data_IF_684897818891
#
_entry.id   IF_684897818891
#
_cell.length_a   1.000
_cell.length_b   1.000
_cell.length_c   1.000
_cell.angle_alpha   90.00
_cell.angle_beta   90.00
_cell.angle_gamma   90.00
#
_symmetry.space_group_name_H-M   'P 1'
#
loop_
_entity.id
_entity.type
_entity.pdbx_description
1 polymer ?
#
# COMPACT_ATOMS: atom_id res chain seq x y z
N UNK A 1 -7.02 -22.01 -18.66
CA UNK A 1 -7.66 -23.34 -17.90
C UNK A 1 -6.52 -23.49 -16.55
N UNK A 2 -4.84 -23.65 -17.42
CA UNK A 2 -3.76 -23.98 -16.76
C UNK A 2 -3.53 -23.17 -15.69
N UNK A 3 -3.94 -21.76 -16.03
CA UNK A 3 -3.77 -20.50 -15.25
C UNK A 3 -4.05 -20.32 -13.95
N UNK A 4 -6.01 -20.95 -13.99
CA UNK A 4 -6.25 -21.17 -12.94
C UNK A 4 -5.58 -21.80 -11.65
N UNK A 5 -5.64 -23.28 -12.32
CA UNK A 5 -4.87 -24.38 -11.48
C UNK A 5 -3.28 -24.06 -11.18
N UNK A 6 -2.81 -23.38 -11.55
CA UNK A 6 -1.63 -22.77 -10.84
C UNK A 6 -2.42 -21.89 -10.22
N UNK A 7 -2.56 -20.73 -10.19
CA UNK A 7 -2.57 -19.79 -9.27
C UNK A 7 -3.57 -20.00 -7.95
N UNK A 8 -4.07 -21.23 -8.16
CA UNK A 8 -4.95 -21.71 -7.15
C UNK A 8 -3.86 -22.76 -6.51
N UNK A 9 -3.05 -23.63 -6.64
CA UNK A 9 -2.39 -24.17 -6.35
C UNK A 9 -0.91 -23.22 -5.49
N UNK A 10 -0.36 -22.20 -6.07
CA UNK A 10 0.18 -20.94 -5.62
C UNK A 10 -0.45 -20.32 -4.49
N UNK A 11 -1.60 -19.87 -4.13
CA UNK A 11 -2.54 -19.42 -3.07
C UNK A 11 -2.63 -20.40 -1.83
N UNK A 12 -2.66 -21.81 -2.35
CA UNK A 12 -2.74 -22.77 -0.81
C UNK A 12 -1.31 -22.58 -0.66
N UNK A 13 -0.37 -22.48 -1.11
CA UNK A 13 1.17 -22.93 -0.50
C UNK A 13 1.58 -21.27 0.21
N UNK A 14 1.00 -20.09 -0.89
CA UNK A 14 1.19 -18.92 0.32
C UNK A 14 0.78 -18.96 1.29
N UNK A 15 -0.72 -19.18 1.27
CA UNK A 15 -1.75 -19.65 2.71
C UNK A 15 -0.88 -20.22 3.54
N UNK A 16 -0.50 -21.56 3.24
CA UNK A 16 0.12 -22.58 4.07
C UNK A 16 1.44 -22.14 4.49
N UNK A 17 2.25 -21.19 4.04
CA UNK A 17 3.42 -20.64 4.75
C UNK A 17 3.28 -19.31 5.40
N UNK A 18 2.14 -19.03 5.41
CA UNK A 18 1.61 -17.92 6.42
C UNK A 18 1.14 -18.50 7.88
N UNK A 19 0.63 -19.52 7.48
CA UNK A 19 0.08 -19.57 9.15
C UNK A 19 1.35 -20.41 9.34
N UNK A 20 2.30 -21.16 8.86
CA UNK A 20 3.23 -21.57 9.34
C UNK A 20 4.16 -20.69 10.03
N UNK A 21 4.25 -19.06 10.26
CA UNK A 21 4.63 -17.88 10.63
C UNK A 21 5.69 -17.34 10.19
N UNK A 22 5.86 -17.60 9.03
CA UNK A 22 6.69 -16.85 7.96
C UNK A 22 6.35 -15.53 7.96
N UNK A 23 6.90 -14.65 7.76
CA UNK A 23 6.89 -13.24 7.07
C UNK A 23 5.98 -12.94 6.12
N UNK A 24 4.40 -12.99 6.14
CA UNK A 24 3.58 -12.66 5.00
C UNK A 24 4.34 -11.82 3.66
N UNK A 25 4.96 -10.63 4.03
CA UNK A 25 5.11 -9.72 2.64
C UNK A 25 6.31 -10.27 1.82
N UNK A 26 7.36 -11.30 3.20
CA UNK A 26 8.41 -12.20 2.60
C UNK A 26 8.12 -13.01 1.56
N UNK A 27 6.92 -13.69 1.81
CA UNK A 27 6.48 -15.00 1.50
C UNK A 27 5.66 -14.73 0.09
N UNK A 28 4.39 -13.65 0.39
CA UNK A 28 4.20 -13.10 -0.76
C UNK A 28 4.63 -12.33 -2.24
N UNK A 29 5.86 -11.49 -1.73
CA UNK A 29 7.11 -11.11 -2.52
C UNK A 29 7.61 -12.20 -3.37
N UNK A 30 7.99 -12.96 -2.83
CA UNK A 30 8.56 -15.03 -3.38
C UNK A 30 7.82 -15.11 -4.14
N UNK A 31 6.19 -15.96 -4.11
CA UNK A 31 5.64 -16.23 -5.07
C UNK A 31 5.13 -15.24 -5.87
N UNK A 32 4.74 -14.02 -5.63
CA UNK A 32 4.56 -13.22 -7.01
C UNK A 32 5.81 -13.11 -7.65
N UNK A 33 7.11 -12.82 -7.25
CA UNK A 33 8.61 -13.30 -8.26
C UNK A 33 8.37 -14.70 -9.16
N UNK A 34 7.68 -15.53 -8.12
CA UNK A 34 7.70 -17.08 -8.62
C UNK A 34 6.90 -16.84 -9.83
N UNK A 35 5.52 -16.76 -9.85
CA UNK A 35 4.29 -16.64 -10.77
C UNK A 35 4.94 -15.67 -11.44
N UNK A 36 5.64 -14.30 -11.62
CA UNK A 36 5.87 -13.61 -12.72
C UNK A 36 7.03 -14.64 -13.66
N UNK A 37 7.68 -15.53 -13.47
CA UNK A 37 8.59 -16.08 -13.99
C UNK A 37 8.11 -17.47 -14.90
N UNK A 38 7.38 -18.28 -13.85
CA UNK A 38 6.23 -18.68 -14.46
C UNK A 38 5.39 -18.42 -15.80
N UNK A 39 5.00 -16.97 -15.70
CA UNK A 39 3.98 -16.36 -16.69
C UNK A 39 5.16 -16.20 -17.90
N UNK A 40 6.31 -15.61 -17.64
CA UNK A 40 7.24 -15.48 -18.74
C UNK A 40 7.78 -16.70 -19.59
N UNK A 41 7.78 -17.93 -19.01
CA UNK A 41 7.59 -19.33 -19.35
C UNK A 41 6.35 -19.56 -19.97
N UNK A 42 5.21 -19.31 -19.69
CA UNK A 42 4.37 -19.76 -20.45
C UNK A 42 3.65 -18.61 -21.52
N UNK A 43 4.70 -17.44 -21.88
CA UNK A 43 4.52 -16.93 -23.22
C UNK A 43 3.42 -15.81 -23.05
N UNK A 44 2.85 -15.66 -22.31
CA UNK A 44 1.68 -14.49 -21.73
C UNK A 44 2.41 -13.40 -21.08
N UNK A 45 1.78 -12.39 -21.63
CA UNK A 45 2.27 -10.73 -21.46
C UNK A 45 2.20 -10.51 -20.10
N UNK A 46 3.73 -10.62 -19.64
CA UNK A 46 3.98 -10.08 -17.65
C UNK A 46 4.16 -8.92 -17.78
N UNK A 47 3.96 -7.99 -18.69
CA UNK A 47 3.95 -6.63 -18.40
C UNK A 47 2.63 -5.99 -19.11
N UNK A 48 2.69 -4.75 -18.04
CA UNK A 48 1.56 -3.78 -18.40
C UNK A 48 2.09 -3.35 -19.62
N UNK A 49 1.22 -2.37 -20.37
CA UNK A 49 1.12 -2.43 -21.57
C UNK A 49 2.06 -1.30 -22.57
N UNK A 50 2.78 -0.96 -21.38
CA UNK A 50 3.93 0.17 -21.37
C UNK A 50 4.90 0.69 -21.21
N UNK A 51 5.69 -0.91 -20.96
CA UNK A 51 6.67 -1.03 -20.79
C UNK A 51 7.42 -2.12 -21.65
N UNK A 52 8.63 -1.70 -22.16
CA UNK A 52 8.83 -2.46 -23.11
C UNK A 52 9.20 -3.82 -22.78
N UNK A 53 9.02 -4.69 -22.98
CA UNK A 53 9.57 -6.20 -23.29
C UNK A 53 11.09 -6.30 -23.50
N UNK A 54 11.82 -6.92 -22.64
CA UNK A 54 13.25 -6.67 -22.96
C UNK A 54 13.90 -7.80 -23.44
N UNK A 55 12.73 -9.20 -23.65
CA UNK A 55 13.09 -10.08 -24.67
C UNK A 55 13.76 -10.97 -23.36
N UNK A 56 14.33 -10.88 -22.13
CA UNK A 56 14.69 -12.23 -21.37
C UNK A 56 13.66 -11.81 -20.28
N UNK A 57 13.11 -12.92 -19.80
CA UNK A 57 11.97 -13.75 -19.04
C UNK A 57 13.05 -13.36 -17.22
N UNK A 58 14.00 -13.58 -17.24
CA UNK A 58 14.64 -13.26 -15.91
C UNK A 58 14.81 -11.44 -15.88
N UNK A 59 14.83 -10.77 -16.62
CA UNK A 59 15.63 -9.36 -16.73
C UNK A 59 13.67 -8.47 -16.46
N UNK A 60 12.68 -9.44 -17.36
CA UNK A 60 11.16 -8.72 -17.17
C UNK A 60 10.70 -8.74 -16.12
N UNK A 61 11.17 -9.82 -15.06
CA UNK A 61 10.78 -10.15 -13.45
C UNK A 61 11.02 -8.90 -12.90
N UNK A 62 12.41 -9.01 -13.01
CA UNK A 62 13.42 -7.27 -12.19
C UNK A 62 12.53 -6.11 -12.77
N UNK A 63 12.23 -6.00 -14.09
CA UNK A 63 12.10 -4.45 -13.95
C UNK A 63 10.67 -4.58 -14.08
N UNK A 64 9.64 -5.08 -14.05
CA UNK A 64 9.01 -5.34 -13.12
C UNK A 64 8.58 -4.51 -11.55
N UNK A 65 9.81 -5.15 -10.90
CA UNK A 65 9.36 -5.60 -9.61
C UNK A 65 10.33 -3.93 -9.49
N UNK A 66 11.07 -3.61 -10.29
CA UNK A 66 11.50 -2.00 -10.08
C UNK A 66 10.55 -1.19 -10.42
N UNK A 67 9.44 -1.48 -11.53
CA UNK A 67 8.14 -0.43 -11.84
C UNK A 67 7.29 -0.47 -10.30
N UNK A 68 7.02 -1.62 -9.75
CA UNK A 68 6.52 -1.46 -8.87
C UNK A 68 7.01 -0.59 -7.68
N UNK A 69 8.18 -1.22 -7.18
CA UNK A 69 8.63 -0.23 -6.24
C UNK A 69 8.60 1.54 -6.70
N UNK A 70 9.25 1.89 -7.92
CA UNK A 70 9.11 2.93 -8.13
C UNK A 70 8.09 3.90 -7.98
N UNK A 71 6.87 2.97 -8.38
CA UNK A 71 5.42 3.71 -8.53
C UNK A 71 4.94 3.65 -7.30
N UNK A 72 5.12 2.51 -5.99
CA UNK A 72 4.33 2.56 -4.95
C UNK A 72 5.39 3.54 -3.91
N UNK A 73 7.00 3.27 -3.90
CA UNK A 73 8.08 3.86 -3.00
C UNK A 73 8.02 5.42 -3.32
N UNK A 74 8.42 5.55 -4.61
CA UNK A 74 8.35 6.82 -5.53
C UNK A 74 7.12 7.73 -5.62
N UNK A 75 5.87 7.21 -5.70
CA UNK A 75 4.64 8.21 -5.67
C UNK A 75 4.19 8.27 -4.80
N UNK A 76 3.52 7.15 -4.26
CA UNK A 76 2.67 7.41 -2.89
C UNK A 76 3.62 7.35 -1.51
N UNK A 77 4.83 6.78 -1.61
CA UNK A 77 5.46 7.07 -0.31
C UNK A 77 5.88 8.51 -0.71
N UNK A 78 6.42 9.03 -1.64
CA UNK A 78 6.99 10.36 -1.23
C UNK A 78 5.48 11.29 -1.40
N UNK A 79 4.44 11.15 -1.40
CA UNK A 79 3.10 11.78 -1.69
C UNK A 79 2.83 11.68 0.04
N UNK A 80 3.18 10.59 1.07
CA UNK A 80 3.20 10.10 2.26
C UNK A 80 3.78 11.30 3.12
N UNK A 81 4.80 11.35 3.04
CA UNK A 81 6.20 11.86 3.28
C UNK A 81 5.93 13.27 2.88
N UNK A 82 5.40 14.00 2.00
CA UNK A 82 5.40 15.35 1.78
C UNK A 82 4.06 15.91 3.08
N UNK A 83 3.13 14.97 3.10
CA UNK A 83 1.97 14.92 3.90
C UNK A 83 1.86 15.11 5.07
N UNK A 84 2.95 14.19 5.54
CA UNK A 84 3.50 14.10 7.01
C UNK A 84 4.31 15.34 7.13
N UNK A 85 5.10 15.79 6.25
CA UNK A 85 6.03 17.07 6.79
C UNK A 85 5.22 18.38 7.04
N UNK A 86 4.17 18.48 5.94
CA UNK A 86 2.94 19.76 6.01
C UNK A 86 2.43 19.26 7.35
N UNK A 87 1.98 18.39 7.76
CA UNK A 87 1.18 18.27 9.08
C UNK A 87 1.98 18.55 10.46
N UNK A 88 3.66 18.54 10.24
CA UNK A 88 4.72 18.31 11.20
C UNK A 88 4.48 19.83 10.93
N UNK A 89 4.94 20.78 9.90
CA UNK A 89 4.98 21.73 10.05
C UNK A 89 3.81 23.35 10.37
N UNK A 90 2.34 22.50 9.87
CA UNK A 90 1.57 23.06 10.35
C UNK A 90 1.50 22.99 12.05
N UNK A 91 1.74 21.90 12.56
CA UNK A 91 1.82 21.91 14.05
C UNK A 91 2.90 23.01 14.72
N UNK A 92 4.46 22.56 14.22
CA UNK A 92 5.38 23.56 14.42
C UNK A 92 4.59 25.17 14.42
N UNK A 93 4.36 25.67 13.86
CA UNK A 93 3.67 27.05 13.63
C UNK A 93 2.41 26.94 14.58
N UNK A 94 1.69 25.89 14.89
CA UNK A 94 0.61 26.29 15.91
C UNK A 94 -0.29 26.79 15.85
N UNK A 95 0.02 26.16 14.43
CA UNK A 95 -1.86 26.40 13.40
C UNK A 95 -3.00 25.41 13.81
N UNK A 96 -1.80 24.21 14.52
CA UNK A 96 -2.97 22.88 15.20
C UNK A 96 -3.96 23.56 15.88
N UNK A 97 -3.30 24.52 17.26
CA UNK A 97 -4.02 25.31 18.53
C UNK A 97 -4.55 26.07 18.26
N UNK A 98 -4.51 26.78 17.32
CA UNK A 98 -5.80 27.83 16.83
C UNK A 98 -6.12 27.12 16.51
N UNK A 99 -6.46 26.61 15.39
CA UNK A 99 -7.50 25.56 14.71
C UNK A 99 -8.29 24.66 15.96
N UNK A 100 -8.19 24.07 16.64
CA UNK A 100 -8.44 23.34 18.11
C UNK A 100 -9.28 24.56 18.63
N UNK A 101 -8.54 25.29 18.94
CA UNK A 101 -9.76 26.49 19.65
C UNK A 101 -10.42 27.33 19.32
N UNK A 102 -10.40 27.50 17.80
CA UNK A 102 -11.59 27.94 16.61
C UNK A 102 -12.57 26.79 16.77
N UNK A 103 -12.67 25.30 16.89
CA UNK A 103 -13.51 24.71 17.20
C UNK A 103 -14.11 24.24 18.12
N UNK A 104 -13.11 24.38 19.51
CA UNK A 104 -13.43 24.45 20.82
C UNK A 104 -14.24 25.57 21.43
N UNK A 105 -14.39 27.12 20.31
CA UNK A 105 -14.61 27.80 21.00
C UNK A 105 -16.25 27.78 21.18
N UNK A 106 -17.05 27.37 19.87
CA UNK A 106 -18.52 27.51 19.77
C UNK A 106 -18.71 26.44 20.92
N UNK A 107 -17.96 25.05 20.94
CA UNK A 107 -18.19 23.81 21.92
C UNK A 107 -18.25 24.43 23.29
N UNK A 108 -17.41 25.58 23.94
CA UNK A 108 -17.38 26.09 25.67
C UNK A 108 -18.67 26.65 25.74
N UNK A 109 -19.64 27.23 24.53
CA UNK A 109 -20.97 28.06 24.59
C UNK A 109 -21.48 27.26 25.50
N UNK A 110 -21.52 25.87 25.38
CA UNK A 110 -22.52 24.66 26.15
C UNK A 110 -21.88 24.88 27.61
N UNK A 111 -22.31 24.95 28.39
CA UNK A 111 -22.12 25.18 29.96
C UNK A 111 -22.39 23.67 30.30
N UNK A 112 -23.38 22.52 29.54
CA UNK A 112 -23.90 21.55 30.35
C UNK A 112 -23.11 20.15 29.66
N UNK A 113 -22.05 19.61 30.40
CA UNK A 113 -21.72 18.62 30.08
C UNK A 113 -22.14 17.70 29.08
N UNK A 114 -24.12 17.33 29.53
CA UNK A 114 -25.03 16.40 29.42
C UNK A 114 -25.21 16.54 27.58
N UNK A 115 -25.49 17.61 27.37
CA UNK A 115 -25.82 17.92 26.07
C UNK A 115 -24.99 17.51 24.54
N UNK A 116 -23.83 17.99 25.18
CA UNK A 116 -22.30 17.30 24.51
C UNK A 116 -22.05 15.96 24.17
N UNK A 117 -22.19 15.40 25.97
CA UNK A 117 -22.49 13.71 25.45
C UNK A 117 -23.34 12.97 24.27
N UNK A 118 -24.80 13.71 24.01
CA UNK A 118 -25.60 12.96 23.37
C UNK A 118 -25.26 13.90 21.73
N UNK A 119 -25.15 14.97 21.69
CA UNK A 119 -24.57 15.47 20.22
C UNK A 119 -23.04 15.00 19.83
N UNK A 120 -22.15 14.39 20.82
CA UNK A 120 -20.75 13.49 20.17
C UNK A 120 -21.81 12.04 20.06
N UNK A 121 -22.60 11.38 20.27
CA UNK A 121 -22.55 10.04 20.48
C UNK A 121 -23.34 9.79 19.18
#
# INVERSE_FOLDING_TARGET
>A
MLELLIGLVATVIVGYFIIKGYRAAGVLLTAGLALLIITGILGHTVLPSKVASTGNTFTDALEFVKYMLQYRGGGLGLQIMLLCGFASYMTHIGANNVVVKQFSKPLSVIKSPYVLLVAAT
#
